data_IF_416363436389
#
_entry.id   IF_416363436389
#
_cell.length_a   1.000
_cell.length_b   1.000
_cell.length_c   1.000
_cell.angle_alpha   90.00
_cell.angle_beta   90.00
_cell.angle_gamma   90.00
#
_symmetry.space_group_name_H-M   'P 1'
#
loop_
_entity.id
_entity.type
_entity.pdbx_description
1 polymer ?
#
# COMPACT_ATOMS: atom_id res chain seq x y z
N UNK A 1 -41.54 -20.69 -31.03
CA UNK A 1 -40.56 -21.15 -30.48
C UNK A 1 -39.49 -20.00 -30.24
N UNK A 2 -40.11 -19.77 -28.47
CA UNK A 2 -39.18 -18.58 -28.20
C UNK A 2 -37.47 -18.91 -27.58
N UNK A 3 -36.15 -18.72 -28.50
CA UNK A 3 -35.45 -19.22 -28.64
C UNK A 3 -34.44 -17.63 -27.46
N UNK A 4 -34.67 -18.44 -26.22
CA UNK A 4 -34.41 -17.82 -24.86
C UNK A 4 -32.85 -17.92 -24.92
N UNK A 5 -31.99 -16.91 -25.41
CA UNK A 5 -30.65 -16.73 -24.86
C UNK A 5 -30.34 -15.97 -23.28
N UNK A 6 -29.15 -17.14 -23.05
CA UNK A 6 -28.49 -16.80 -21.51
C UNK A 6 -27.44 -16.85 -22.13
N UNK A 7 -26.83 -15.69 -21.80
CA UNK A 7 -25.57 -14.47 -21.36
C UNK A 7 -25.14 -14.65 -20.31
N UNK A 8 -23.91 -15.34 -19.93
CA UNK A 8 -23.38 -15.58 -18.46
C UNK A 8 -21.83 -14.71 -19.23
N UNK A 9 -21.71 -13.55 -18.27
CA UNK A 9 -20.52 -13.23 -18.16
C UNK A 9 -19.71 -13.59 -16.75
N UNK A 10 -18.36 -14.30 -17.29
CA UNK A 10 -17.93 -14.79 -16.26
C UNK A 10 -16.46 -13.80 -16.10
N UNK A 11 -15.72 -13.17 -14.77
CA UNK A 11 -14.47 -12.65 -14.48
C UNK A 11 -14.85 -11.56 -13.71
N UNK A 12 -13.42 -10.84 -13.26
CA UNK A 12 -13.71 -9.91 -12.30
C UNK A 12 -14.26 -8.59 -12.89
N UNK A 13 -14.70 -8.26 -11.80
CA UNK A 13 -15.83 -6.86 -12.25
C UNK A 13 -15.35 -5.79 -12.70
N UNK A 14 -15.39 -5.62 -14.38
CA UNK A 14 -14.83 -4.59 -15.32
C UNK A 14 -15.90 -4.22 -15.98
N UNK A 15 -15.19 -2.86 -16.59
CA UNK A 15 -15.99 -2.09 -17.25
C UNK A 15 -16.50 -2.38 -18.67
N UNK A 16 -15.72 -3.46 -19.13
CA UNK A 16 -16.54 -4.07 -19.92
C UNK A 16 -17.82 -4.83 -20.01
N UNK A 17 -17.68 -5.12 -18.72
CA UNK A 17 -19.11 -6.34 -18.68
C UNK A 17 -20.01 -5.16 -18.08
N UNK A 18 -19.74 -3.94 -17.15
CA UNK A 18 -20.82 -3.11 -17.17
C UNK A 18 -21.44 -2.46 -18.57
N UNK A 19 -20.22 -1.92 -19.70
CA UNK A 19 -20.68 -1.47 -20.87
C UNK A 19 -21.69 -2.82 -21.72
N UNK A 20 -21.64 -3.45 -21.35
CA UNK A 20 -22.58 -4.58 -22.27
C UNK A 20 -23.81 -4.39 -21.69
N UNK A 21 -24.12 -4.79 -20.07
CA UNK A 21 -25.50 -4.89 -19.36
C UNK A 21 -25.71 -4.08 -19.33
N UNK A 22 -25.68 -2.44 -19.54
CA UNK A 22 -26.08 -1.21 -19.94
C UNK A 22 -26.39 -1.54 -21.54
N UNK A 23 -25.64 -1.86 -21.88
CA UNK A 23 -26.57 -1.80 -24.09
C UNK A 23 -27.25 -2.71 -23.78
N UNK A 24 -27.47 -3.92 -23.08
CA UNK A 24 -28.59 -4.84 -23.46
C UNK A 24 -29.95 -5.00 -22.24
N UNK A 25 -29.44 -3.94 -21.12
CA UNK A 25 -30.74 -4.30 -19.85
C UNK A 25 -31.07 -2.26 -19.71
N UNK A 26 -30.23 -1.30 -20.17
CA UNK A 26 -30.38 0.08 -19.80
C UNK A 26 -29.63 0.42 -18.53
N UNK A 27 -29.77 -0.63 -18.12
CA UNK A 27 -28.99 -0.36 -16.26
C UNK A 27 -27.82 -0.36 -16.30
N UNK A 28 -27.45 1.28 -15.50
CA UNK A 28 -25.95 1.30 -15.35
C UNK A 28 -25.29 0.70 -13.89
N UNK A 29 -24.43 -0.06 -14.09
CA UNK A 29 -23.58 -0.69 -13.12
C UNK A 29 -22.25 -0.07 -12.33
N UNK A 30 -21.91 1.05 -12.49
CA UNK A 30 -21.10 1.72 -12.24
C UNK A 30 -21.70 3.09 -11.72
N UNK A 31 -21.85 2.42 -10.26
CA UNK A 31 -22.49 3.07 -9.32
C UNK A 31 -21.61 3.70 -8.14
N UNK A 32 -20.09 3.17 -8.15
CA UNK A 32 -18.90 3.98 -7.13
C UNK A 32 -18.21 4.78 -8.10
N UNK A 33 -17.56 5.41 -7.59
CA UNK A 33 -16.74 6.62 -8.18
C UNK A 33 -15.66 6.20 -8.81
N UNK A 34 -15.00 5.17 -7.96
CA UNK A 34 -13.80 4.54 -8.48
C UNK A 34 -14.39 3.91 -10.04
N UNK A 35 -15.82 3.51 -10.35
CA UNK A 35 -16.37 2.88 -11.10
C UNK A 35 -16.38 4.18 -12.50
N UNK A 36 -15.98 5.29 -12.22
CA UNK A 36 -16.67 6.08 -13.20
C UNK A 36 -15.52 7.19 -13.57
N UNK A 37 -13.94 6.06 -13.11
CA UNK A 37 -12.80 6.87 -13.26
C UNK A 37 -12.25 6.75 -15.03
N UNK A 38 -11.55 7.10 -15.46
CA UNK A 38 -10.78 7.78 -16.85
C UNK A 38 -10.17 6.25 -17.47
N UNK A 39 -10.62 5.82 -18.52
CA UNK A 39 -9.93 4.61 -19.12
C UNK A 39 -9.27 5.02 -20.21
N UNK A 40 -8.26 4.65 -20.24
CA UNK A 40 -6.84 4.85 -21.34
C UNK A 40 -6.48 3.19 -22.03
N UNK A 41 -7.01 3.78 -23.36
CA UNK A 41 -6.38 2.21 -24.27
C UNK A 41 -5.06 2.41 -24.72
N UNK A 42 -3.79 1.51 -23.59
CA UNK A 42 -2.70 1.51 -23.80
C UNK A 42 -2.37 0.20 -24.99
N UNK A 43 -1.04 -0.02 -25.42
CA UNK A 43 0.03 -0.99 -26.35
C UNK A 43 1.11 -0.49 -25.51
N UNK A 44 1.19 -1.68 -24.40
CA UNK A 44 2.84 -1.93 -23.80
C UNK A 44 3.62 -2.25 -24.78
N UNK A 45 3.72 -2.47 -25.96
CA UNK A 45 4.21 -3.29 -27.28
C UNK A 45 4.47 -2.28 -28.26
N UNK A 46 3.33 -1.30 -28.35
CA UNK A 46 3.24 -0.41 -29.39
C UNK A 46 3.72 0.74 -28.92
N UNK A 47 3.42 1.15 -27.58
CA UNK A 47 3.97 2.70 -27.13
C UNK A 47 2.59 3.62 -27.30
N UNK A 48 1.61 2.71 -27.89
CA UNK A 48 -0.01 3.89 -28.19
C UNK A 48 -0.30 4.19 -26.96
N UNK A 49 -1.27 5.30 -26.10
CA UNK A 49 -1.73 5.71 -25.03
C UNK A 49 -0.99 5.58 -24.28
N UNK A 50 -0.02 5.34 -23.81
CA UNK A 50 1.32 5.04 -22.19
C UNK A 50 1.78 6.82 -22.31
N UNK A 51 1.59 7.18 -23.05
CA UNK A 51 1.86 8.88 -23.07
C UNK A 51 0.62 9.55 -21.98
N UNK A 52 -0.78 9.35 -22.50
CA UNK A 52 -1.86 9.61 -22.08
C UNK A 52 -2.01 9.30 -20.84
N UNK A 53 -1.75 8.03 -20.73
CA UNK A 53 -2.35 7.58 -19.20
C UNK A 53 -1.06 8.19 -18.00
N UNK A 54 0.44 7.81 -18.80
CA UNK A 54 0.98 8.90 -17.99
C UNK A 54 0.97 9.96 -17.63
N UNK A 55 0.27 11.02 -18.37
CA UNK A 55 0.18 11.95 -18.09
C UNK A 55 -1.15 12.34 -16.74
N UNK A 56 -1.93 11.61 -17.12
CA UNK A 56 -3.66 11.24 -16.21
C UNK A 56 -2.97 11.12 -14.48
N UNK A 57 -2.03 9.75 -14.49
CA UNK A 57 -1.12 9.50 -13.48
C UNK A 57 -1.21 10.45 -12.98
N UNK A 58 -0.14 10.93 -13.74
CA UNK A 58 1.04 12.51 -12.68
C UNK A 58 -0.35 13.69 -12.32
N UNK A 59 -1.57 14.01 -13.23
CA UNK A 59 -2.16 14.45 -12.50
C UNK A 59 -3.09 14.31 -11.46
N UNK A 60 -3.81 12.70 -11.34
CA UNK A 60 -4.05 11.77 -10.36
C UNK A 60 -3.52 12.15 -9.23
N UNK A 61 -1.77 12.03 -9.17
CA UNK A 61 -1.12 12.09 -8.14
C UNK A 61 -1.05 13.92 -7.62
N UNK A 62 -0.96 14.75 -8.67
CA UNK A 62 -1.23 16.01 -8.28
C UNK A 62 -2.61 16.75 -7.70
N UNK A 63 -3.53 15.86 -7.97
CA UNK A 63 -4.78 16.04 -7.39
C UNK A 63 -4.99 15.38 -6.05
N UNK A 64 -4.36 13.91 -5.63
CA UNK A 64 -4.24 13.85 -4.68
C UNK A 64 -3.57 14.93 -3.41
N UNK A 65 -4.41 15.58 -2.67
CA UNK A 65 -3.97 16.63 -1.77
C UNK A 65 -2.64 15.40 -0.88
N UNK A 66 -1.77 16.76 -0.77
CA UNK A 66 -0.50 16.49 -0.31
C UNK A 66 -0.67 15.28 0.89
N UNK A 67 0.00 14.40 0.92
CA UNK A 67 0.35 13.01 2.74
C UNK A 67 0.74 14.43 3.21
N UNK A 68 -0.37 14.33 4.04
CA UNK A 68 -0.17 15.58 5.43
C UNK A 68 1.09 15.36 5.88
N UNK A 69 2.26 16.08 6.15
CA UNK A 69 3.36 15.77 6.55
C UNK A 69 3.16 16.39 8.10
N UNK A 70 2.57 16.71 8.54
CA UNK A 70 2.14 16.77 9.74
C UNK A 70 1.20 15.74 10.88
N UNK A 71 1.00 15.24 9.74
CA UNK A 71 0.12 13.65 10.92
C UNK A 71 1.44 12.47 11.59
N UNK A 72 0.84 11.99 12.64
CA UNK A 72 1.71 10.88 13.38
C UNK A 72 2.22 9.56 12.18
N UNK A 73 3.18 9.22 12.17
CA UNK A 73 3.36 8.13 11.09
C UNK A 73 2.50 6.51 11.64
N UNK A 74 2.33 5.85 11.01
CA UNK A 74 1.87 4.68 11.26
C UNK A 74 1.96 3.35 10.21
N UNK A 75 3.03 2.64 10.98
CA UNK A 75 3.73 1.38 10.02
C UNK A 75 3.27 -0.12 10.93
N UNK A 76 2.05 -0.53 9.88
CA UNK A 76 1.50 -1.98 10.41
C UNK A 76 2.41 -2.97 9.72
N UNK A 77 2.84 -3.53 11.02
CA UNK A 77 4.03 -4.78 10.97
C UNK A 77 3.42 -5.76 10.79
N UNK A 78 4.03 -6.40 9.02
CA UNK A 78 3.87 -7.50 8.57
C UNK A 78 4.94 -8.68 9.07
N UNK A 79 6.30 -8.23 9.43
CA UNK A 79 7.33 -9.24 10.21
C UNK A 79 8.16 -8.56 10.76
N UNK A 80 8.93 -9.49 11.89
CA UNK A 80 9.58 -9.32 12.80
C UNK A 80 10.56 -10.23 12.52
N UNK A 81 11.81 -9.89 13.02
CA UNK A 81 12.89 -10.55 12.89
C UNK A 81 13.86 -10.11 13.93
N UNK A 82 14.69 -10.93 14.72
CA UNK A 82 15.84 -10.12 15.82
C UNK A 82 17.18 -10.92 15.24
N UNK A 83 18.07 -10.08 14.60
CA UNK A 83 19.47 -10.49 14.17
C UNK A 83 20.30 -10.08 15.41
N UNK A 84 21.40 -10.93 15.59
CA UNK A 84 22.27 -11.11 16.61
C UNK A 84 23.01 -9.67 16.16
N UNK A 85 22.72 -9.00 17.49
CA UNK A 85 24.15 -7.64 17.39
C UNK A 85 23.77 -6.70 16.98
N UNK A 86 22.35 -6.53 15.78
CA UNK A 86 21.25 -5.53 15.27
C UNK A 86 20.61 -5.08 16.15
N UNK A 87 19.80 -6.24 16.41
CA UNK A 87 18.21 -5.82 17.32
C UNK A 87 17.10 -6.75 16.62
N UNK A 88 16.12 -5.73 17.08
CA UNK A 88 14.37 -6.18 16.15
C UNK A 88 14.12 -5.79 15.04
N UNK A 89 14.23 -6.07 14.07
CA UNK A 89 13.87 -5.46 12.70
C UNK A 89 12.29 -5.52 12.46
N UNK A 90 11.53 -5.15 12.76
CA UNK A 90 10.53 -4.93 11.61
C UNK A 90 10.00 -4.20 10.34
N UNK A 91 9.29 -5.25 9.32
CA UNK A 91 8.83 -4.50 8.95
C UNK A 91 7.49 -4.04 8.06
N UNK A 92 7.36 -3.47 7.06
CA UNK A 92 5.82 -2.74 6.92
C UNK A 92 5.54 -1.80 5.86
N UNK A 93 4.83 -1.38 5.78
CA UNK A 93 4.03 -0.57 4.45
C UNK A 93 3.97 0.88 5.37
N UNK A 94 4.43 2.17 5.17
CA UNK A 94 4.17 3.08 5.91
C UNK A 94 3.24 3.18 5.31
N UNK A 95 2.06 3.72 6.12
CA UNK A 95 0.33 4.24 5.71
C UNK A 95 0.28 5.44 5.50
N UNK A 96 1.34 6.13 6.74
CA UNK A 96 0.62 7.55 7.44
C UNK A 96 1.73 7.92 7.39
N UNK A 97 2.20 9.56 7.51
CA UNK A 97 3.65 10.28 7.84
C UNK A 97 5.10 10.00 7.26
N UNK A 98 5.60 10.51 8.19
CA UNK A 98 6.96 10.60 8.54
C UNK A 98 7.90 9.76 8.98
N UNK A 99 9.26 8.99 8.90
CA UNK A 99 9.61 8.11 9.64
C UNK A 99 11.05 8.83 9.37
N UNK A 100 11.66 8.98 10.58
CA UNK A 100 12.96 9.64 10.69
C UNK A 100 13.62 8.16 12.14
N UNK A 101 15.20 8.46 11.30
CA UNK A 101 16.12 7.66 12.52
C UNK A 101 15.81 8.28 13.85
N UNK A 102 16.21 8.15 14.78
CA UNK A 102 15.93 8.35 16.06
C UNK A 102 14.31 8.83 17.00
N UNK A 103 13.52 8.52 16.00
CA UNK A 103 12.24 8.81 16.29
C UNK A 103 12.27 7.53 17.61
N UNK A 104 11.15 8.62 18.20
CA UNK A 104 10.68 7.49 19.20
C UNK A 104 9.05 7.64 18.65
N UNK A 105 8.49 5.52 19.06
CA UNK A 105 7.47 5.39 18.54
C UNK A 105 7.27 4.29 19.46
N UNK A 106 5.99 3.97 19.13
CA UNK A 106 4.97 2.94 20.52
C UNK A 106 4.43 2.13 19.69
N UNK A 107 4.60 0.18 20.00
CA UNK A 107 4.24 -0.46 19.36
C UNK A 107 3.11 -1.06 20.67
N UNK A 108 2.10 -0.89 19.50
CA UNK A 108 0.68 -1.27 19.70
C UNK A 108 0.33 -2.94 19.44
N UNK A 109 -0.58 -3.56 20.00
CA UNK A 109 -1.48 -2.80 21.07
C UNK A 109 -0.87 -2.53 22.55
N UNK A 110 0.11 -3.15 23.21
CA UNK A 110 0.81 -2.78 24.33
C UNK A 110 1.22 -1.56 24.75
N UNK A 111 0.78 -0.13 24.04
CA UNK A 111 1.87 1.13 24.46
C UNK A 111 3.07 1.01 24.67
N UNK A 112 3.92 -0.22 24.51
CA UNK A 112 5.78 -0.30 24.45
C UNK A 112 6.22 0.84 23.36
N UNK A 113 6.93 2.10 24.70
CA UNK A 113 7.81 2.64 24.17
C UNK A 113 8.88 2.23 23.02
N UNK A 114 9.49 2.80 21.89
CA UNK A 114 10.90 1.85 21.40
C UNK A 114 11.27 3.48 20.35
N UNK A 115 12.46 3.14 20.42
CA UNK A 115 12.95 3.94 19.33
C UNK A 115 13.47 3.49 18.05
N UNK A 116 14.07 4.21 16.88
CA UNK A 116 14.23 4.17 15.82
C UNK A 116 15.65 4.01 15.43
N UNK A 117 16.17 2.78 15.54
CA UNK A 117 17.68 2.90 15.41
C UNK A 117 18.16 3.30 14.02
N UNK A 118 17.55 2.89 12.96
CA UNK A 118 17.79 2.47 11.28
C UNK A 118 16.75 2.51 10.70
N UNK A 119 16.89 3.04 9.44
CA UNK A 119 15.08 2.60 8.29
C UNK A 119 16.35 1.90 7.00
N UNK A 120 15.60 1.23 6.66
CA UNK A 120 16.19 0.65 5.30
C UNK A 120 14.79 0.71 4.35
N UNK A 121 14.92 1.62 3.21
CA UNK A 121 13.78 1.48 1.73
C UNK A 121 14.22 0.72 0.79
N UNK A 122 13.86 -0.59 0.03
CA UNK A 122 14.43 -1.17 -1.20
C UNK A 122 15.93 -1.65 -0.88
N UNK A 123 16.24 -2.04 -0.10
CA UNK A 123 17.48 -2.59 0.78
C UNK A 123 18.56 -1.74 0.55
N UNK A 124 18.63 -0.19 0.44
CA UNK A 124 18.98 0.81 1.14
C UNK A 124 19.11 1.50 2.44
N UNK A 125 20.08 1.46 3.05
CA UNK A 125 20.00 2.71 4.60
C UNK A 125 19.61 4.26 4.17
N UNK A 126 18.63 4.68 4.32
CA UNK A 126 17.98 5.99 4.89
C UNK A 126 17.67 6.88 5.97
N UNK A 127 18.10 8.01 5.75
CA UNK A 127 17.41 8.48 6.99
C UNK A 127 16.07 8.97 7.15
N UNK A 128 15.02 8.65 6.58
CA UNK A 128 13.75 9.03 6.54
C UNK A 128 13.40 8.28 5.34
N UNK A 129 11.89 7.96 5.48
CA UNK A 129 11.20 6.91 5.18
C UNK A 129 9.63 7.84 5.03
N UNK A 130 9.12 7.83 3.87
CA UNK A 130 7.33 8.98 3.38
C UNK A 130 6.31 7.46 3.75
N UNK A 131 5.32 7.79 3.92
CA UNK A 131 3.89 7.02 3.33
C UNK A 131 3.97 6.72 2.22
N UNK A 132 3.76 5.58 1.85
CA UNK A 132 3.63 4.56 0.31
C UNK A 132 4.61 3.54 0.45
N UNK A 133 5.50 3.92 1.21
CA UNK A 133 7.12 3.12 1.06
C UNK A 133 7.09 1.75 1.84
N UNK A 134 7.67 0.55 1.23
CA UNK A 134 7.71 -0.70 2.17
C UNK A 134 9.40 -0.01 3.10
N UNK A 135 9.33 -0.30 4.40
CA UNK A 135 10.34 -0.29 5.01
C UNK A 135 10.32 -1.06 6.50
N UNK A 136 12.08 -1.03 6.55
CA UNK A 136 12.78 -2.14 7.24
C UNK A 136 13.09 -1.01 8.47
N UNK A 137 12.58 -1.43 10.07
CA UNK A 137 12.59 -0.39 10.85
C UNK A 137 13.75 -1.17 11.77
N UNK A 138 14.61 -0.96 12.27
CA UNK A 138 15.44 -1.34 13.30
C UNK A 138 14.88 -0.86 14.90
N UNK A 139 14.39 -1.61 16.21
CA UNK A 139 13.49 -0.91 16.39
C UNK A 139 14.91 -1.61 18.20
N UNK A 140 14.55 -0.21 19.50
CA UNK A 140 15.34 -0.81 20.41
C UNK A 140 14.26 -0.46 21.61
N UNK A 141 14.00 -1.22 22.19
CA UNK A 141 13.21 -0.86 23.67
C UNK A 141 13.79 0.09 24.34
N UNK A 142 13.82 1.23 24.73
CA UNK A 142 13.90 2.35 26.06
C UNK A 142 13.18 1.68 27.31
N UNK A 143 14.15 0.26 28.05
CA UNK A 143 14.55 0.73 29.27
C UNK A 143 14.75 -0.52 29.68
N UNK A 144 16.13 -0.78 30.61
CA UNK A 144 16.64 -2.06 31.31
C UNK A 144 15.47 -2.47 31.81
N UNK A 145 15.49 -4.02 31.68
CA UNK A 145 15.19 -5.53 32.20
C UNK A 145 13.78 -5.57 31.49
N UNK A 146 14.40 -7.01 30.84
CA UNK A 146 12.85 -7.46 30.25
C UNK A 146 13.18 -8.61 29.58
N UNK A 147 13.95 -9.74 29.28
CA UNK A 147 14.15 -10.60 28.34
C UNK A 147 13.13 -11.42 28.74
N UNK A 148 12.33 -11.42 27.57
CA UNK A 148 11.55 -12.51 26.47
C UNK A 148 12.27 -12.78 25.38
N UNK A 149 12.75 -13.99 24.91
CA UNK A 149 12.86 -14.15 23.94
C UNK A 149 11.63 -15.30 22.96
N UNK A 150 11.33 -14.70 22.02
CA UNK A 150 10.38 -14.90 20.92
C UNK A 150 10.98 -15.87 20.16
N UNK A 151 9.84 -17.04 20.32
CA UNK A 151 10.21 -18.13 19.26
C UNK A 151 10.41 -17.73 17.66
N UNK A 152 11.11 -18.53 17.38
CA UNK A 152 11.22 -19.20 15.51
C UNK A 152 10.13 -19.59 15.21
N UNK A 153 9.09 -19.02 14.34
CA UNK A 153 8.30 -19.89 13.59
C UNK A 153 9.26 -20.36 12.22
N UNK A 154 9.43 -21.54 11.98
CA UNK A 154 9.94 -21.64 10.59
C UNK A 154 8.89 -22.00 9.42
N UNK A 155 9.62 -21.58 8.40
CA UNK A 155 9.25 -21.85 6.74
C UNK A 155 7.35 -22.22 6.97
#
# INVERSE_FOLDING_TARGET
>A
MSNNVIIGTAGHVDHGKTSLINALTEIDTDRLKEERAPIFHVSSSKGEGVDELRQALIQAVAAAADKKTSIPFRLPIDRVFTLSGIGTVVTGTLIEGKLCNGDEAELYPQKKKVRVRSLQVHDQAVEQAEAGQRVAVNLSGTNKKGRSRARQYPG
#
